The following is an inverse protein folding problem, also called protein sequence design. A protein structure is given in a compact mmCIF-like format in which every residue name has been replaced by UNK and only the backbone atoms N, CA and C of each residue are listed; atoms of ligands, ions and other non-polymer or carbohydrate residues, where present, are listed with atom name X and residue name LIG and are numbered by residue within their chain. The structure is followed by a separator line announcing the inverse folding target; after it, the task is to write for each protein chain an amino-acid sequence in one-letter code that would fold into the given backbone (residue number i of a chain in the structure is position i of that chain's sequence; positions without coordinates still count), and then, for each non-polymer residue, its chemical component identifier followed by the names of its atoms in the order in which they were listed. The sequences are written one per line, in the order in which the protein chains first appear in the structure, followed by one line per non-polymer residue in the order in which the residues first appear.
data_IF_565408328869
#
_entry.id   IF_565408328869
#
_cell.length_a   1.000
_cell.length_b   1.000
_cell.length_c   1.000
_cell.angle_alpha   90.00
_cell.angle_beta   90.00
_cell.angle_gamma   90.00
#
_symmetry.space_group_name_H-M   'P 1'
#
loop_
_entity.id
_entity.type
_entity.pdbx_description
1 polymer ?
#
# COMPACT_ATOMS: atom_id res chain seq x y z
N UNK A 1 27.00 13.95 -1.28
CA UNK A 1 26.75 13.29 -2.29
C UNK A 1 25.42 13.77 -2.55
N UNK A 2 25.28 15.18 -3.10
CA UNK A 2 23.78 15.72 -3.31
C UNK A 2 22.94 14.97 -4.38
N UNK A 3 21.98 14.01 -3.48
CA UNK A 3 21.16 13.23 -4.79
C UNK A 3 20.09 14.52 -5.09
N UNK A 4 20.34 14.91 -5.79
CA UNK A 4 19.80 15.90 -6.75
C UNK A 4 18.09 15.13 -6.49
N UNK A 5 16.97 16.35 -6.36
CA UNK A 5 15.63 16.48 -5.91
C UNK A 5 15.27 15.49 -7.18
N UNK A 6 15.67 16.11 -8.28
CA UNK A 6 14.99 15.04 -9.53
C UNK A 6 15.61 13.55 -9.34
N UNK A 7 16.55 13.20 -9.08
CA UNK A 7 16.77 12.01 -8.75
C UNK A 7 16.22 10.94 -7.81
N UNK A 8 15.70 11.79 -6.55
CA UNK A 8 15.31 11.28 -5.68
C UNK A 8 13.57 10.97 -6.20
N UNK A 9 12.56 11.73 -7.20
CA UNK A 9 11.37 11.50 -7.15
C UNK A 9 11.68 10.98 -8.62
N UNK A 10 12.83 10.50 -9.45
CA UNK A 10 12.54 9.68 -9.67
C UNK A 10 12.61 8.89 -9.58
N UNK A 11 13.45 7.89 -8.36
CA UNK A 11 13.61 6.56 -7.74
C UNK A 11 12.81 6.57 -7.20
N UNK A 12 11.59 7.46 -6.25
CA UNK A 12 10.51 7.39 -5.67
C UNK A 12 9.46 6.98 -6.37
N UNK A 13 9.40 7.45 -8.02
CA UNK A 13 8.22 7.13 -8.76
C UNK A 13 8.71 5.59 -9.43
N UNK A 14 9.70 5.44 -9.59
CA UNK A 14 10.05 3.88 -9.89
C UNK A 14 9.97 2.90 -9.09
N UNK A 15 10.35 3.35 -7.87
CA UNK A 15 9.92 2.56 -6.80
C UNK A 15 8.56 2.16 -6.74
N UNK A 16 7.42 3.47 -6.85
CA UNK A 16 6.46 2.74 -6.47
C UNK A 16 5.88 2.36 -7.44
N UNK A 17 6.25 2.96 -8.69
CA UNK A 17 5.39 2.01 -10.06
C UNK A 17 5.74 0.75 -9.96
N UNK A 18 6.84 -0.12 -9.50
CA UNK A 18 7.02 -1.67 -9.68
C UNK A 18 5.99 -2.02 -8.53
N UNK A 19 5.56 -1.22 -7.18
CA UNK A 19 4.62 -1.84 -6.29
C UNK A 19 3.40 -1.67 -7.07
N UNK A 20 2.75 -0.70 -7.83
CA UNK A 20 1.41 -0.42 -8.36
C UNK A 20 1.17 -1.67 -9.47
N UNK A 21 2.29 -1.64 -10.25
CA UNK A 21 2.27 -2.92 -10.96
C UNK A 21 1.91 -4.23 -10.72
N UNK A 22 1.87 -4.51 -9.44
CA UNK A 22 2.27 -6.20 -8.73
C UNK A 22 0.73 -6.32 -8.87
N UNK A 23 0.46 -7.55 -9.55
CA UNK A 23 -0.84 -7.89 -9.66
C UNK A 23 -1.68 -8.10 -8.09
N UNK A 24 -2.58 -7.82 -7.16
CA UNK A 24 -3.01 -8.06 -6.39
C UNK A 24 -4.75 -7.61 -6.19
N UNK A 25 -5.44 -7.64 -4.79
CA UNK A 25 -6.50 -7.72 -4.35
C UNK A 25 -7.03 -6.66 -5.32
N UNK A 26 -6.21 -5.33 -4.82
CA UNK A 26 -6.48 -3.85 -4.98
C UNK A 26 -6.94 -3.49 -7.04
N UNK A 27 -5.84 -4.35 -7.40
CA UNK A 27 -6.19 -4.81 -8.92
C UNK A 27 -7.27 -5.57 -9.21
N UNK A 28 -7.54 -6.71 -8.45
CA UNK A 28 -8.90 -7.63 -9.19
C UNK A 28 -10.04 -6.96 -8.87
N UNK A 29 -10.29 -5.74 -7.76
CA UNK A 29 -11.64 -5.38 -7.34
C UNK A 29 -11.56 -4.23 -8.37
N UNK A 30 -10.63 -3.48 -8.76
CA UNK A 30 -10.30 -2.46 -9.69
C UNK A 30 -10.91 -3.08 -11.08
N UNK A 31 -10.66 -4.01 -11.82
CA UNK A 31 -10.89 -4.65 -13.18
C UNK A 31 -12.42 -5.22 -12.96
N UNK A 32 -12.62 -5.67 -11.46
CA UNK A 32 -14.08 -6.46 -11.77
C UNK A 32 -15.02 -5.06 -11.77
N UNK A 33 -14.97 -3.88 -10.64
CA UNK A 33 -15.75 -2.74 -11.05
C UNK A 33 -15.83 -1.95 -11.95
N UNK A 34 -14.58 -1.78 -12.54
CA UNK A 34 -14.67 -0.92 -13.86
C UNK A 34 -15.55 -1.03 -14.76
N UNK A 35 -16.31 -2.62 -15.12
CA UNK A 35 -17.07 -3.17 -15.62
C UNK A 35 -18.41 -2.14 -15.43
N UNK A 36 -18.61 -1.52 -13.96
CA UNK A 36 -19.68 -1.11 -14.23
C UNK A 36 -19.51 0.64 -13.96
N UNK A 37 -18.83 1.09 -13.68
CA UNK A 37 -17.75 2.40 -13.53
C UNK A 37 -16.81 2.62 -13.94
N UNK A 38 -16.65 3.72 -15.06
CA UNK A 38 -15.25 4.13 -15.70
C UNK A 38 -14.50 5.06 -14.78
N UNK A 39 -15.08 4.80 -13.73
CA UNK A 39 -14.03 6.02 -12.15
C UNK A 39 -13.90 5.09 -11.20
N UNK A 40 -14.09 3.52 -11.37
CA UNK A 40 -14.18 2.82 -10.52
C UNK A 40 -12.43 3.12 -9.77
N UNK A 41 -11.63 3.11 -10.43
CA UNK A 41 -9.85 2.91 -10.67
C UNK A 41 -9.65 3.99 -9.63
N UNK A 42 -10.28 5.06 -9.67
CA UNK A 42 -10.22 6.76 -8.94
C UNK A 42 -10.32 7.04 -7.43
N UNK A 43 -12.19 6.36 -7.70
CA UNK A 43 -12.75 6.15 -6.23
C UNK A 43 -11.94 4.79 -5.24
N UNK A 44 -11.65 4.15 -5.93
CA UNK A 44 -10.33 2.87 -5.04
C UNK A 44 -9.15 3.52 -4.60
N UNK A 45 -8.89 4.26 -5.38
CA UNK A 45 -7.43 4.75 -5.22
C UNK A 45 -7.76 5.91 -4.13
N UNK A 46 -8.50 6.84 -3.72
CA UNK A 46 -9.22 7.68 -3.11
C UNK A 46 -9.10 7.12 -1.95
N UNK A 47 -10.15 6.13 -1.08
CA UNK A 47 -10.17 5.20 -0.57
C UNK A 47 -9.66 4.75 -0.18
N UNK A 48 -8.34 4.05 -0.49
CA UNK A 48 -7.04 3.34 0.40
C UNK A 48 -6.56 4.46 0.33
N UNK A 49 -5.98 5.96 -0.07
CA UNK A 49 -5.54 6.85 0.42
C UNK A 49 -6.13 7.42 1.46
N UNK A 50 -6.94 7.50 1.80
CA UNK A 50 -8.07 7.85 3.17
C UNK A 50 -7.26 7.29 4.46
N UNK A 51 -6.87 5.43 4.14
CA UNK A 51 -6.62 4.78 5.27
C UNK A 51 -4.92 4.56 5.50
N UNK A 52 -4.68 4.49 4.10
CA UNK A 52 -2.83 4.68 4.36
C UNK A 52 -2.65 5.98 4.88
N UNK A 53 -2.71 7.02 4.04
CA UNK A 53 -1.92 8.74 4.35
C UNK A 53 -1.80 8.80 5.80
N UNK A 54 -3.00 8.65 6.80
CA UNK A 54 -3.41 8.35 8.43
C UNK A 54 -2.17 7.14 9.31
N UNK A 55 -2.34 6.37 8.74
CA UNK A 55 -1.34 5.65 8.93
C UNK A 55 -0.25 5.70 8.66
N UNK A 56 0.30 5.96 7.95
CA UNK A 56 1.73 6.62 7.25
C UNK A 56 2.25 7.75 8.42
N UNK A 57 1.30 8.84 9.05
CA UNK A 57 1.72 9.88 9.05
C UNK A 57 1.90 9.23 10.97
N UNK A 58 1.04 8.13 11.90
CA UNK A 58 1.02 7.98 12.92
C UNK A 58 2.07 7.25 13.01
N UNK A 59 2.83 6.45 11.88
CA UNK A 59 3.91 5.17 12.15
C UNK A 59 5.22 6.64 11.80
N UNK A 60 5.12 7.33 11.32
CA UNK A 60 6.31 8.58 11.51
C UNK A 60 6.60 9.31 12.47
N UNK A 61 5.64 9.15 13.19
CA UNK A 61 5.28 10.33 14.95
C UNK A 61 5.75 8.96 15.46
N UNK A 62 6.32 8.00 15.11
CA UNK A 62 7.05 6.80 16.49
C UNK A 62 6.28 5.86 16.97
N UNK A 63 4.90 5.32 16.45
CA UNK A 63 4.42 4.02 16.68
C UNK A 63 5.02 3.36 15.57
N UNK A 64 6.09 3.41 14.61
CA UNK A 64 7.03 2.75 14.35
C UNK A 64 7.69 1.71 15.13
N UNK A 65 8.26 2.42 16.09
CA UNK A 65 8.98 1.57 17.44
C UNK A 65 7.54 0.08 17.67
N UNK A 66 6.36 0.71 17.74
CA UNK A 66 5.62 -0.49 18.47
C UNK A 66 5.13 -2.13 17.11
N UNK A 67 5.38 -1.07 16.14
CA UNK A 67 4.48 -1.93 15.16
C UNK A 67 6.14 -2.98 14.74
N UNK A 68 7.50 -2.03 14.47
CA UNK A 68 8.08 -3.11 14.31
C UNK A 68 8.76 -4.55 15.35
N UNK A 69 7.98 -4.14 16.81
CA UNK A 69 8.31 -4.92 17.63
C UNK A 69 8.27 -6.26 16.97
N UNK A 70 8.94 -8.17 17.29
CA UNK A 70 9.07 -9.63 16.86
C UNK A 70 7.27 -9.25 16.78
N UNK A 71 7.05 -9.31 18.44
CA UNK A 71 5.59 -10.04 18.55
C UNK A 71 4.78 -9.53 17.46
N UNK A 72 4.44 -7.98 17.20
CA UNK A 72 3.20 -7.62 16.52
C UNK A 72 3.63 -7.54 14.96
N UNK A 73 4.61 -8.08 14.90
CA UNK A 73 5.14 -8.31 13.26
C UNK A 73 4.95 -9.48 12.79
N UNK A 74 5.56 -10.22 13.87
CA UNK A 74 4.92 -12.23 13.61
C UNK A 74 3.20 -12.35 13.85
N UNK A 75 2.32 -11.63 14.47
CA UNK A 75 1.14 -11.39 14.33
C UNK A 75 0.58 -10.74 12.93
N UNK A 76 1.15 -9.49 12.58
CA UNK A 76 0.73 -9.12 11.16
C UNK A 76 1.06 -10.65 9.99
N UNK A 77 2.67 -10.83 10.08
CA UNK A 77 2.45 -11.83 9.22
C UNK A 77 1.46 -13.10 9.08
N UNK A 78 1.05 -13.58 10.12
CA UNK A 78 0.27 -14.77 10.62
C UNK A 78 -1.32 -14.11 9.81
N UNK A 79 -1.90 -13.04 10.82
CA UNK A 79 -3.12 -12.40 10.10
C UNK A 79 -3.10 -12.36 8.74
N UNK A 80 -2.02 -11.86 8.54
CA UNK A 80 -1.96 -11.39 7.15
C UNK A 80 -2.01 -12.28 6.06
N UNK A 81 -0.87 -13.65 6.21
CA UNK A 81 -0.95 -14.79 5.66
C UNK A 81 -2.52 -15.86 5.49
N UNK A 82 -3.16 -15.55 6.69
CA UNK A 82 -4.30 -16.16 6.74
C UNK A 82 -5.46 -15.45 5.95
N UNK A 83 -5.45 -14.01 5.80
CA UNK A 83 -6.28 -13.04 5.30
C UNK A 83 -5.89 -13.49 3.43
N UNK A 84 -4.69 -13.51 3.01
CA UNK A 84 -4.38 -13.98 2.16
C UNK A 84 -4.76 -15.38 1.32
N UNK A 85 -4.70 -16.41 2.15
CA UNK A 85 -5.33 -17.81 2.23
C UNK A 85 -7.04 -17.57 1.80
N UNK A 86 -7.55 -17.11 2.99
CA UNK A 86 -9.17 -16.97 3.10
C UNK A 86 -9.07 -16.71 1.91
N UNK A 87 -8.68 -15.24 1.09
CA UNK A 87 -8.98 -14.64 -0.52
C UNK A 87 -9.30 -15.23 -1.32
N UNK A 88 -8.31 -16.23 -1.41
CA UNK A 88 -7.51 -17.09 -2.51
C UNK A 88 -6.31 -16.39 -2.93
#
# INVERSE_FOLDING_TARGET
METSFGLFLLSAAAISLTGVMLPGPMTAVTIAKSYSDKNAGARIAVGHAVIELPLIVIIYLGFGYFIFSAQVVKVIYIVGGLALFYLG
#
